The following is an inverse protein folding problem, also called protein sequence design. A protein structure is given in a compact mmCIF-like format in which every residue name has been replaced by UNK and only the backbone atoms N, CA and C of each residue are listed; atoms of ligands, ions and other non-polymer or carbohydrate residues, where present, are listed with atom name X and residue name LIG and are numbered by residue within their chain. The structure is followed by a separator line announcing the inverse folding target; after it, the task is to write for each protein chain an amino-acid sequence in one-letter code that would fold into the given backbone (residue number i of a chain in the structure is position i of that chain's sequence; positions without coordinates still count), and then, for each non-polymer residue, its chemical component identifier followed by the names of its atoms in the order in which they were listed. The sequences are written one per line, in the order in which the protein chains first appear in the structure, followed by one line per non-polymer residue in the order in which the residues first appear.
data_IF_545996709214
#
_entry.id   IF_545996709214
#
_cell.length_a   1.000
_cell.length_b   1.000
_cell.length_c   1.000
_cell.angle_alpha   90.00
_cell.angle_beta   90.00
_cell.angle_gamma   90.00
#
_symmetry.space_group_name_H-M   'P 1'
#
loop_
_entity.id
_entity.type
_entity.pdbx_description
1 polymer ?
#
# COMPACT_ATOMS: atom_id res chain seq x y z
N UNK A 1 -2.71 10.98 8.88
CA UNK A 1 -3.06 12.44 8.60
C UNK A 1 -1.86 13.54 7.93
N UNK A 2 -0.72 13.01 8.35
CA UNK A 2 0.18 14.09 7.96
C UNK A 2 0.35 13.87 6.33
N UNK A 3 0.16 12.48 5.82
CA UNK A 3 0.37 12.13 4.40
C UNK A 3 -0.99 12.92 3.19
N UNK A 4 -1.85 12.65 4.27
CA UNK A 4 -3.28 13.64 3.56
C UNK A 4 -3.55 14.72 3.40
N UNK A 5 -2.16 15.72 4.45
CA UNK A 5 -2.18 16.44 4.48
C UNK A 5 -1.23 17.31 3.42
N UNK A 6 -0.32 16.73 3.56
CA UNK A 6 1.07 16.76 2.06
C UNK A 6 -0.20 16.56 0.91
N UNK A 7 -0.79 15.16 0.54
CA UNK A 7 -1.08 14.95 -0.70
C UNK A 7 -2.46 16.29 -1.08
N UNK A 8 -3.24 16.67 -0.06
CA UNK A 8 -4.14 17.81 0.14
C UNK A 8 -3.58 18.90 -1.08
N UNK A 9 -2.33 19.61 -0.29
CA UNK A 9 -1.53 20.72 -0.52
C UNK A 9 -0.68 20.78 -2.36
N UNK A 10 -0.87 19.51 -2.26
CA UNK A 10 -0.25 19.22 -4.11
C UNK A 10 -0.83 19.43 -4.74
N UNK A 11 -2.37 18.99 -4.14
CA UNK A 11 -3.65 18.92 -5.27
C UNK A 11 -4.33 20.42 -5.47
N UNK A 12 -3.94 20.66 -4.43
CA UNK A 12 -4.45 22.34 -4.48
C UNK A 12 -3.22 23.16 -5.06
N UNK A 13 -1.96 23.40 -4.90
CA UNK A 13 -1.38 23.47 -6.08
C UNK A 13 -1.27 23.42 -7.58
N UNK A 14 -1.17 22.04 -7.71
CA UNK A 14 -1.79 22.07 -9.18
C UNK A 14 -3.10 22.36 -9.81
N UNK A 15 -4.02 21.90 -9.10
CA UNK A 15 -5.36 22.97 -9.56
C UNK A 15 -4.87 24.52 -9.71
N UNK A 16 -4.37 25.07 -8.67
CA UNK A 16 -3.94 26.68 -8.79
C UNK A 16 -2.76 26.97 -9.87
N UNK A 17 -2.08 25.68 -10.40
CA UNK A 17 -1.53 25.82 -11.67
C UNK A 17 -2.05 25.89 -12.67
N UNK A 18 -3.14 25.24 -13.13
CA UNK A 18 -3.48 24.66 -13.98
C UNK A 18 -4.27 25.81 -14.85
N UNK A 19 -4.58 26.20 -13.54
CA UNK A 19 -6.19 27.73 -13.91
C UNK A 19 -5.16 28.98 -14.24
N UNK A 20 -4.10 29.15 -13.63
CA UNK A 20 -3.25 29.76 -14.05
C UNK A 20 -2.92 29.58 -15.67
N UNK A 21 -2.75 28.33 -16.04
CA UNK A 21 -2.05 28.40 -17.49
C UNK A 21 -2.96 28.44 -18.29
N UNK A 22 -4.17 27.98 -17.82
CA UNK A 22 -5.78 28.61 -18.60
C UNK A 22 -6.13 29.71 -18.81
N UNK A 23 -5.33 30.93 -18.04
CA UNK A 23 -5.47 32.19 -18.14
C UNK A 23 -7.29 32.54 -17.28
N UNK A 24 -7.62 31.67 -16.29
CA UNK A 24 -8.66 32.02 -15.69
C UNK A 24 -8.27 33.39 -14.56
N UNK A 25 -9.33 34.00 -14.47
CA UNK A 25 -9.01 35.23 -13.53
C UNK A 25 -8.45 35.26 -11.86
N UNK A 26 -8.17 35.30 -11.40
CA UNK A 26 -7.57 35.39 -9.99
C UNK A 26 -8.35 34.86 -9.02
N UNK A 27 -9.60 36.20 -9.11
CA UNK A 27 -10.47 35.86 -8.22
C UNK A 27 -11.33 34.56 -8.23
N UNK A 28 -11.66 34.29 -9.53
CA UNK A 28 -12.45 32.45 -10.24
C UNK A 28 -11.69 31.87 -10.00
N UNK A 29 -10.70 32.01 -9.38
CA UNK A 29 -9.09 31.26 -9.40
C UNK A 29 -9.07 30.59 -8.13
N UNK A 30 -9.02 31.80 -7.14
CA UNK A 30 -9.07 31.38 -5.64
C UNK A 30 -10.95 31.13 -4.88
N UNK A 31 -11.58 31.07 -6.14
CA UNK A 31 -12.81 30.39 -5.36
C UNK A 31 -12.93 29.50 -6.04
N UNK A 32 -12.55 28.80 -7.23
CA UNK A 32 -12.14 27.46 -7.16
C UNK A 32 -11.38 26.33 -6.18
N UNK A 33 -10.29 27.05 -6.09
CA UNK A 33 -9.09 26.41 -5.22
C UNK A 33 -9.97 26.35 -3.85
N UNK A 34 -10.88 27.31 -3.30
CA UNK A 34 -11.61 27.13 -1.91
C UNK A 34 -13.00 26.29 -2.09
N UNK A 35 -13.50 25.90 -3.14
CA UNK A 35 -14.29 24.58 -3.64
C UNK A 35 -13.61 23.67 -3.83
N UNK A 36 -12.34 24.05 -4.54
CA UNK A 36 -11.91 22.33 -4.19
C UNK A 36 -11.29 21.52 -2.83
N UNK A 37 -11.37 22.53 -1.81
CA UNK A 37 -10.64 22.32 -0.58
C UNK A 37 -11.70 21.36 0.26
N UNK A 38 -13.29 22.78 0.32
CA UNK A 38 -14.01 22.27 0.75
C UNK A 38 -14.65 20.68 0.25
N UNK A 39 -14.31 20.05 -1.26
CA UNK A 39 -14.66 18.77 -1.83
C UNK A 39 -13.96 18.06 -1.17
N UNK A 40 -12.55 18.14 -1.25
CA UNK A 40 -11.59 17.28 -0.60
C UNK A 40 -11.57 17.12 0.95
N UNK A 41 -12.34 18.16 1.73
CA UNK A 41 -12.39 17.85 3.43
C UNK A 41 -14.02 16.95 3.34
N UNK A 42 -14.98 17.05 3.00
CA UNK A 42 -15.79 16.98 2.35
C UNK A 42 -15.70 14.97 2.19
N UNK A 43 -15.04 14.83 1.30
CA UNK A 43 -14.72 13.26 1.13
C UNK A 43 -13.99 12.70 1.88
N UNK A 44 -13.31 12.97 2.74
CA UNK A 44 -12.42 12.67 3.85
C UNK A 44 -13.31 12.56 5.21
N UNK A 45 -14.10 13.54 5.41
CA UNK A 45 -15.50 13.69 6.35
C UNK A 45 -16.28 12.30 5.94
N UNK A 46 -16.57 11.90 5.22
CA UNK A 46 -17.07 10.81 4.56
C UNK A 46 -16.46 9.54 4.19
N UNK A 47 -15.20 9.22 4.40
CA UNK A 47 -14.42 8.58 4.28
C UNK A 47 -14.00 7.90 5.40
N UNK A 48 -15.33 6.97 5.60
CA UNK A 48 -15.21 5.87 7.32
C UNK A 48 -14.23 4.87 6.53
N UNK A 49 -13.25 4.99 7.24
CA UNK A 49 -12.03 3.82 7.14
C UNK A 49 -12.49 2.57 8.34
N UNK A 50 -13.07 1.75 7.12
CA UNK A 50 -12.99 0.24 7.96
C UNK A 50 -11.78 -0.13 9.20
N UNK A 51 -12.04 -0.63 10.16
CA UNK A 51 -10.95 -0.57 11.37
C UNK A 51 -9.92 -1.78 10.19
N UNK A 52 -8.92 -1.67 10.27
CA UNK A 52 -7.88 -2.91 9.79
C UNK A 52 -7.86 -3.76 10.90
N UNK A 53 -8.62 -4.57 10.95
CA UNK A 53 -8.51 -5.89 12.05
C UNK A 53 -6.79 -6.57 12.22
N UNK A 54 -6.76 -6.70 10.64
CA UNK A 54 -5.39 -7.35 10.13
C UNK A 54 -3.98 -7.08 10.63
N UNK A 55 -4.37 -5.26 11.30
CA UNK A 55 -3.16 -4.54 11.89
C UNK A 55 -2.52 -5.37 12.72
N UNK A 56 -0.63 -5.19 12.34
CA UNK A 56 0.06 -5.96 13.77
C UNK A 56 0.14 -5.15 15.15
N UNK A 57 0.13 -3.45 14.60
CA UNK A 57 -0.02 -2.29 15.91
C UNK A 57 -0.71 -2.87 16.86
N UNK A 58 -2.31 -3.34 16.22
CA UNK A 58 -3.01 -4.16 16.95
C UNK A 58 -3.06 -5.29 17.71
N UNK A 59 -2.26 -5.85 17.46
CA UNK A 59 -2.36 -7.47 18.09
C UNK A 59 -2.44 -8.51 16.90
N UNK A 60 -2.59 -8.10 15.89
CA UNK A 60 -2.99 -9.25 14.78
C UNK A 60 -1.70 -10.14 14.55
N UNK A 61 -1.57 -11.36 14.10
CA UNK A 61 -0.49 -12.02 14.06
C UNK A 61 -0.44 -13.11 12.82
N UNK A 62 0.60 -13.94 12.62
CA UNK A 62 0.47 -14.85 11.37
C UNK A 62 0.65 -16.41 12.19
N UNK A 63 -0.20 -16.79 11.89
CA UNK A 63 -0.20 -18.53 12.01
C UNK A 63 1.12 -19.13 11.50
N UNK A 64 2.33 -18.96 11.50
CA UNK A 64 3.49 -19.60 10.85
C UNK A 64 3.11 -21.29 10.49
N UNK A 65 2.47 -21.92 11.24
CA UNK A 65 2.74 -23.18 10.77
C UNK A 65 1.61 -23.43 9.65
N UNK A 66 0.28 -22.60 9.65
CA UNK A 66 -0.57 -22.59 8.78
C UNK A 66 -0.42 -21.71 7.66
N UNK A 67 0.87 -20.95 7.63
CA UNK A 67 1.61 -20.15 6.52
C UNK A 67 2.03 -20.79 5.34
N UNK A 68 2.27 -20.58 4.18
CA UNK A 68 3.23 -20.71 3.04
C UNK A 68 4.19 -20.38 3.52
N UNK A 69 5.35 -21.21 3.29
CA UNK A 69 6.47 -20.73 3.68
C UNK A 69 6.84 -19.22 2.72
N UNK A 70 8.08 -18.63 3.55
CA UNK A 70 8.56 -17.48 2.80
C UNK A 70 9.46 -18.01 1.79
N UNK A 71 9.66 -17.34 0.96
CA UNK A 71 10.33 -17.62 -0.77
C UNK A 71 11.78 -17.43 -0.01
N UNK A 72 12.55 -18.42 0.22
CA UNK A 72 13.94 -18.38 0.49
C UNK A 72 15.26 -18.12 -0.38
N UNK A 73 14.92 -17.68 -1.84
CA UNK A 73 15.82 -17.37 -2.92
C UNK A 73 16.41 -18.05 -3.50
N UNK A 74 16.30 -19.29 -3.37
CA UNK A 74 17.13 -20.26 -3.58
C UNK A 74 16.77 -20.27 -5.72
N UNK A 75 18.06 -19.52 -6.28
CA UNK A 75 18.58 -19.50 -7.52
C UNK A 75 19.23 -17.94 -7.87
N UNK A 76 19.55 -17.59 -6.39
CA UNK A 76 20.73 -16.41 -6.22
C UNK A 76 22.28 -17.41 -6.35
N UNK A 77 22.68 -18.17 -7.13
CA UNK A 77 24.27 -17.88 -7.40
C UNK A 77 24.69 -16.83 -6.42
N UNK A 78 25.48 -17.20 -5.12
CA UNK A 78 26.36 -16.66 -5.35
C UNK A 78 27.26 -16.36 -6.18
N UNK A 79 27.33 -15.23 -6.99
CA UNK A 79 28.42 -14.53 -7.23
C UNK A 79 29.96 -14.18 -6.78
N UNK A 80 30.94 -15.77 -6.56
CA UNK A 80 31.89 -15.31 -5.93
C UNK A 80 32.77 -14.14 -6.01
N UNK A 81 32.00 -13.13 -6.27
CA UNK A 81 33.16 -11.45 -5.90
C UNK A 81 32.18 -10.83 -5.63
N UNK A 82 31.68 -11.19 -4.65
CA UNK A 82 30.78 -9.64 -3.69
C UNK A 82 30.74 -10.01 -2.71
N UNK A 83 30.86 -9.84 -1.37
CA UNK A 83 30.56 -10.32 -0.11
C UNK A 83 29.57 -10.31 0.91
N UNK A 84 28.07 -9.32 -0.13
CA UNK A 84 27.19 -9.20 0.92
C UNK A 84 25.86 -9.25 0.15
N UNK A 85 25.40 -10.26 -0.18
CA UNK A 85 23.59 -10.72 -0.66
C UNK A 85 22.85 -11.05 0.45
N UNK A 86 23.01 -9.88 1.28
CA UNK A 86 21.58 -10.19 2.55
C UNK A 86 20.50 -10.02 1.79
N UNK A 87 20.11 -11.27 0.72
CA UNK A 87 18.56 -11.39 0.54
C UNK A 87 17.28 -11.72 1.47
N UNK A 88 17.80 -11.13 3.14
CA UNK A 88 17.07 -11.83 3.79
C UNK A 88 15.23 -11.04 3.31
N UNK A 89 14.84 -12.84 2.60
CA UNK A 89 12.97 -12.08 2.25
C UNK A 89 12.35 -11.65 3.49
N UNK A 90 11.48 -10.62 3.29
CA UNK A 90 10.47 -10.26 4.39
C UNK A 90 9.71 -11.70 5.06
N UNK A 91 9.77 -11.52 6.03
CA UNK A 91 8.68 -12.30 6.84
C UNK A 91 7.17 -12.44 6.36
N UNK A 92 6.43 -13.17 6.65
CA UNK A 92 4.77 -13.09 6.21
C UNK A 92 4.39 -11.76 7.17
N UNK A 93 4.75 -11.42 8.26
CA UNK A 93 4.20 -9.94 9.20
C UNK A 93 4.28 -9.29 8.36
N UNK A 94 5.25 -8.98 7.50
CA UNK A 94 5.14 -7.68 6.82
C UNK A 94 3.65 -7.17 6.23
N UNK A 95 3.09 -8.28 5.89
CA UNK A 95 1.78 -7.98 5.51
C UNK A 95 0.86 -7.55 6.20
N UNK A 96 0.73 -7.72 7.36
CA UNK A 96 0.39 -6.78 8.62
C UNK A 96 0.63 -5.70 8.96
N UNK A 97 1.48 -4.63 7.99
CA UNK A 97 2.35 -3.32 8.41
C UNK A 97 1.62 -2.77 7.54
N UNK A 98 1.54 -1.19 7.96
CA UNK A 98 0.62 -0.10 7.04
C UNK A 98 1.72 0.68 5.73
N UNK A 99 3.21 -0.16 5.73
CA UNK A 99 4.42 0.38 4.83
C UNK A 99 4.17 -0.38 3.62
N UNK A 100 3.90 0.49 2.21
CA UNK A 100 4.08 -0.17 1.18
C UNK A 100 4.95 0.41 0.52
N UNK A 101 5.92 -0.22 -0.38
CA UNK A 101 7.15 0.14 -0.69
C UNK A 101 7.82 -1.16 -1.64
N UNK A 102 8.41 -0.83 -3.11
CA UNK A 102 8.83 -1.57 -3.16
C UNK A 102 9.92 -2.44 -2.64
N UNK A 103 9.54 -3.62 -3.01
CA UNK A 103 10.28 -4.86 -1.94
C UNK A 103 10.31 -4.70 -0.19
N UNK A 104 8.85 -4.06 0.36
CA UNK A 104 8.34 -4.35 1.62
C UNK A 104 7.35 -5.11 1.07
N UNK A 105 7.71 -6.42 0.68
CA UNK A 105 6.61 -7.44 0.58
C UNK A 105 7.05 -8.67 1.03
N UNK A 106 5.72 -9.92 1.65
CA UNK A 106 6.05 -10.81 1.65
C UNK A 106 6.22 -11.81 0.71
N UNK A 107 7.07 -12.56 0.08
CA UNK A 107 6.07 -13.86 -1.03
C UNK A 107 6.76 -15.42 -0.47
N UNK A 108 6.46 -15.96 -1.30
CA UNK A 108 6.20 -17.00 -1.47
C UNK A 108 6.48 -18.14 -2.80
N UNK A 109 7.09 -19.40 -2.60
CA UNK A 109 7.09 -19.87 -3.97
C UNK A 109 6.14 -20.07 -4.99
N UNK A 110 5.82 -19.52 -6.11
CA UNK A 110 5.49 -20.14 -7.36
C UNK A 110 3.68 -18.99 -7.05
N UNK A 111 2.74 -19.91 -7.60
CA UNK A 111 1.74 -18.98 -8.32
C UNK A 111 0.11 -19.26 -6.87
N UNK A 112 0.39 -20.27 -6.11
CA UNK A 112 -0.52 -20.32 -5.50
C UNK A 112 0.33 -20.43 -3.92
N UNK A 113 -0.87 -19.59 -2.72
CA UNK A 113 0.15 -19.51 -1.70
C UNK A 113 -1.49 -19.59 -0.81
N UNK A 114 -1.07 -19.33 0.62
CA UNK A 114 -1.79 -18.68 1.61
C UNK A 114 -1.14 -18.19 3.07
N UNK A 115 -2.21 -17.35 3.56
CA UNK A 115 -1.87 -17.22 5.04
C UNK A 115 -2.88 -16.85 5.48
N UNK A 116 -2.54 -17.33 7.09
CA UNK A 116 -3.79 -17.19 8.50
C UNK A 116 -3.38 -15.98 9.25
N UNK A 117 -4.47 -15.20 9.30
CA UNK A 117 -4.11 -14.24 9.59
C UNK A 117 -4.77 -14.27 11.29
N UNK A 118 -4.80 -14.37 12.60
CA UNK A 118 -4.94 -14.20 13.95
C UNK A 118 -5.31 -13.25 14.07
N UNK A 119 -6.46 -12.84 14.13
CA UNK A 119 -7.21 -11.41 14.65
C UNK A 119 -6.94 -10.92 16.35
N UNK A 120 -7.46 -9.99 16.88
CA UNK A 120 -6.85 -9.88 17.78
C UNK A 120 -8.27 -10.09 18.96
N UNK A 121 -9.39 -9.83 17.78
CA UNK A 121 -10.42 -10.32 18.79
C UNK A 121 -11.42 -10.82 17.56
N UNK A 122 -12.56 -11.56 18.10
CA UNK A 122 -13.49 -12.43 16.97
C UNK A 122 -14.49 -11.31 16.24
N UNK A 123 -14.52 -11.47 15.08
CA UNK A 123 -15.31 -9.80 14.30
C UNK A 123 -16.13 -11.12 13.29
N UNK A 124 -16.95 -10.32 12.43
CA UNK A 124 -17.80 -10.83 11.41
C UNK A 124 -17.44 -10.07 10.30
N UNK A 125 -16.33 -10.33 9.60
CA UNK A 125 -16.00 -9.48 8.80
C UNK A 125 -15.98 -9.20 7.37
N UNK A 126 -16.20 -8.45 7.44
CA UNK A 126 -17.47 -7.35 6.31
C UNK A 126 -16.66 -7.39 4.94
N UNK A 127 -15.04 -6.92 4.62
CA UNK A 127 -14.59 -6.76 4.01
C UNK A 127 -13.30 -7.02 3.99
N UNK A 128 -12.39 -6.88 2.93
CA UNK A 128 -11.18 -7.24 2.73
C UNK A 128 -10.20 -6.54 1.82
N UNK A 129 -8.88 -5.87 2.07
CA UNK A 129 -8.18 -5.16 1.30
C UNK A 129 -6.56 -6.15 1.09
N UNK A 130 -6.76 -6.11 -0.23
CA UNK A 130 -5.42 -6.41 -0.42
C UNK A 130 -4.61 -5.03 -1.52
N UNK A 131 -3.38 -5.11 -0.97
CA UNK A 131 -2.87 -3.63 -1.67
C UNK A 131 -1.37 -4.50 -2.65
N UNK A 132 -0.97 -3.93 -3.53
CA UNK A 132 0.25 -4.28 -4.08
C UNK A 132 0.80 -2.99 -5.13
N UNK A 133 1.69 -2.66 -4.71
CA UNK A 133 2.58 -1.49 -6.00
C UNK A 133 1.90 -1.67 -7.09
N UNK A 134 2.22 -0.04 -7.39
CA UNK A 134 1.57 0.32 -9.25
C UNK A 134 3.02 0.26 -9.64
N UNK A 135 2.54 -0.15 -11.07
CA UNK A 135 3.72 -0.42 -12.37
C UNK A 135 5.03 0.76 -12.01
N UNK A 136 4.35 2.61 -11.87
CA UNK A 136 4.77 3.76 -11.74
C UNK A 136 6.01 3.08 -10.91
N UNK A 137 6.24 2.77 -9.72
CA UNK A 137 6.60 2.70 -8.82
C UNK A 137 7.64 1.29 -8.53
N UNK A 138 7.24 0.06 -9.84
CA UNK A 138 8.04 -0.94 -10.04
C UNK A 138 9.18 -1.41 -10.39
N UNK A 139 10.50 -1.23 -9.83
CA UNK A 139 11.91 -1.13 -10.33
C UNK A 139 12.10 -1.86 -11.79
N UNK A 140 10.85 -3.35 -12.03
CA UNK A 140 10.71 -4.12 -13.40
C UNK A 140 9.87 -3.70 -14.57
N UNK A 141 8.84 -1.96 -13.93
CA UNK A 141 8.01 -1.67 -14.78
C UNK A 141 7.19 -2.62 -15.00
N UNK A 142 6.43 -3.98 -13.77
CA UNK A 142 5.77 -4.76 -14.26
C UNK A 142 5.44 -5.12 -12.98
N UNK A 143 4.07 -5.76 -12.38
CA UNK A 143 3.68 -6.19 -11.62
C UNK A 143 2.74 -7.25 -11.70
N UNK A 144 3.69 -8.22 -12.47
CA UNK A 144 3.09 -9.91 -12.83
C UNK A 144 3.36 -10.72 -11.49
N UNK A 145 4.23 -10.11 -10.49
CA UNK A 145 4.21 -10.93 -9.13
C UNK A 145 2.38 -10.75 -8.30
N UNK A 146 1.96 -9.71 -8.82
CA UNK A 146 0.73 -9.51 -7.95
C UNK A 146 -0.29 -10.70 -7.80
N UNK A 147 -1.09 -10.90 -6.43
CA UNK A 147 -2.16 -11.71 -6.25
C UNK A 147 -2.67 -11.49 -7.85
N UNK A 148 -4.08 -12.45 -8.34
CA UNK A 148 -5.02 -12.58 -9.17
C UNK A 148 -6.20 -12.62 -8.35
N UNK A 149 -6.08 -14.32 -7.94
CA UNK A 149 -7.54 -14.57 -7.47
C UNK A 149 -6.87 -14.88 -6.37
N UNK A 150 -7.78 -15.04 -5.22
CA UNK A 150 -7.21 -15.16 -3.97
C UNK A 150 -9.25 -15.41 -3.14
N UNK A 151 -9.14 -16.33 -2.40
CA UNK A 151 -10.22 -17.03 -1.51
C UNK A 151 -10.34 -16.48 -0.26
N UNK A 152 -11.22 -16.39 0.63
CA UNK A 152 -11.18 -15.87 2.11
C UNK A 152 -12.19 -16.93 3.15
#
# INVERSE_FOLDING_TARGET
LAQVSAATEKILQSVREVLGENGVQEEKREEIVQFTQVAIQKVLENYHQLPDWALEAIGATIDEKRTSKSYDGQGRTSWWFWPLVFSSTNPPETILQPHIAPGECWAFQGSQGHVVIRLPEHIWPTAFTVWHISEAVSPSGEVTSAPREFAV
#
